data_IF_282882434221
#
_entry.id   IF_282882434221
#
_cell.length_a   1.000
_cell.length_b   1.000
_cell.length_c   1.000
_cell.angle_alpha   90.00
_cell.angle_beta   90.00
_cell.angle_gamma   90.00
#
_symmetry.space_group_name_H-M   'P 1'
#
loop_
_entity.id
_entity.type
_entity.pdbx_description
1 polymer ?
#
# COMPACT_ATOMS: atom_id res chain seq x y z
N UNK A 1 4.07 -5.97 9.32
CA UNK A 1 4.29 -6.54 8.03
C UNK A 1 2.96 -7.07 7.66
N UNK A 2 2.27 -7.04 6.63
CA UNK A 2 1.58 -8.15 5.84
C UNK A 2 1.23 -8.36 5.14
N UNK A 3 1.01 -9.28 4.51
CA UNK A 3 1.14 -10.33 3.39
C UNK A 3 -0.59 -10.00 2.35
N UNK A 4 -0.17 -9.73 1.76
CA UNK A 4 -1.30 -9.80 0.29
C UNK A 4 -0.83 -11.38 -0.83
N UNK A 5 -2.22 -12.13 -0.79
CA UNK A 5 -2.26 -13.24 -1.73
C UNK A 5 -3.03 -12.93 -2.71
N UNK A 6 -2.17 -13.18 -4.37
CA UNK A 6 -3.13 -12.65 -5.50
C UNK A 6 -2.56 -14.28 -5.75
N UNK A 7 -4.15 -14.47 -6.22
CA UNK A 7 -4.81 -15.61 -7.00
C UNK A 7 -5.38 -15.16 -8.50
N UNK A 8 -4.79 -15.67 -9.45
CA UNK A 8 -4.67 -15.42 -10.74
C UNK A 8 -4.62 -16.44 -12.00
N UNK A 9 -5.13 -16.70 -12.76
CA UNK A 9 -4.91 -17.95 -14.03
C UNK A 9 -3.22 -17.25 -14.67
N UNK A 10 -3.38 -16.21 -14.67
CA UNK A 10 -1.97 -15.21 -15.16
C UNK A 10 -0.97 -15.00 -14.18
N UNK A 11 0.49 -16.41 -14.65
CA UNK A 11 1.21 -16.26 -13.48
C UNK A 11 2.02 -15.21 -13.07
N UNK A 12 2.03 -13.95 -14.00
CA UNK A 12 2.44 -12.60 -14.01
C UNK A 12 1.92 -11.86 -12.67
N UNK A 13 0.58 -11.86 -12.57
CA UNK A 13 0.24 -11.46 -11.49
C UNK A 13 -0.49 -12.65 -10.16
N UNK A 14 0.22 -13.62 -10.07
CA UNK A 14 0.02 -14.37 -9.17
C UNK A 14 1.02 -14.02 -8.19
N UNK A 15 1.08 -14.80 -7.07
CA UNK A 15 2.05 -13.71 -6.20
C UNK A 15 1.63 -13.95 -4.84
N UNK A 16 2.53 -14.00 -3.84
CA UNK A 16 2.52 -13.14 -2.54
C UNK A 16 3.42 -11.74 -2.31
N UNK A 17 2.94 -10.75 -2.23
CA UNK A 17 3.50 -9.13 -2.28
C UNK A 17 3.51 -8.77 -0.81
N UNK A 18 4.59 -9.06 0.16
CA UNK A 18 4.54 -7.85 1.42
C UNK A 18 5.02 -6.64 1.32
N UNK A 19 4.14 -6.29 2.07
CA UNK A 19 3.62 -4.73 2.52
C UNK A 19 4.38 -4.34 3.61
N UNK A 20 5.30 -3.37 4.10
CA UNK A 20 5.80 -3.04 5.48
C UNK A 20 5.16 -1.40 5.61
N UNK A 21 4.56 -1.13 6.53
CA UNK A 21 3.43 -0.30 7.40
C UNK A 21 5.05 0.42 8.40
N UNK A 22 4.96 1.77 8.35
CA UNK A 22 5.91 2.51 9.15
C UNK A 22 5.39 4.05 9.54
N UNK A 23 4.71 3.65 10.59
CA UNK A 23 4.38 5.18 11.29
C UNK A 23 4.59 5.49 12.18
N UNK A 24 5.59 7.43 12.12
CA UNK A 24 5.90 7.93 13.04
C UNK A 24 5.40 9.05 13.28
N UNK A 25 5.35 9.26 14.93
CA UNK A 25 4.67 9.85 15.24
C UNK A 25 5.84 11.49 14.73
N UNK A 26 4.79 12.52 14.24
CA UNK A 26 5.24 13.68 13.64
C UNK A 26 4.47 14.89 14.19
N UNK A 27 4.78 15.99 14.99
CA UNK A 27 4.23 17.00 15.54
C UNK A 27 2.39 16.62 15.94
N UNK A 28 1.95 17.00 15.31
CA UNK A 28 0.21 16.44 15.71
C UNK A 28 0.07 15.54 14.75
N UNK A 29 0.68 15.10 13.39
CA UNK A 29 0.13 14.30 12.40
C UNK A 29 0.56 12.89 13.04
N UNK A 30 1.09 11.74 12.03
CA UNK A 30 1.84 10.45 12.23
C UNK A 30 2.18 10.92 10.32
N UNK A 31 3.31 10.33 10.16
CA UNK A 31 4.17 10.51 8.88
C UNK A 31 4.25 8.83 8.34
N UNK A 32 3.43 8.46 7.45
CA UNK A 32 3.30 6.83 6.86
C UNK A 32 3.56 7.11 6.11
N UNK A 33 5.27 5.56 6.26
CA UNK A 33 5.94 5.03 4.56
C UNK A 33 5.08 3.78 4.53
N UNK A 34 4.82 3.36 3.35
CA UNK A 34 4.60 2.20 3.11
C UNK A 34 5.46 1.63 1.72
N UNK A 35 6.05 0.21 1.92
CA UNK A 35 7.12 -0.16 1.55
C UNK A 35 6.47 -1.67 0.89
N UNK A 36 6.16 -1.35 -0.12
CA UNK A 36 5.92 -2.90 -1.17
C UNK A 36 6.87 -3.44 -1.50
N UNK A 37 6.89 -5.20 -1.49
CA UNK A 37 8.14 -6.03 -1.80
C UNK A 37 7.64 -6.88 -2.42
N UNK A 38 8.19 -7.77 -3.38
CA UNK A 38 7.23 -9.27 -3.64
C UNK A 38 6.48 -9.02 -4.56
N UNK A 39 6.25 -7.44 -4.94
CA UNK A 39 5.15 -7.27 -6.30
C UNK A 39 5.02 -8.26 -7.31
N UNK A 40 3.89 -9.20 -7.96
CA UNK A 40 3.62 -9.52 -8.66
C UNK A 40 4.53 -8.58 -10.37
N UNK A 41 5.43 -9.36 -11.36
CA UNK A 41 5.91 -8.80 -12.40
C UNK A 41 4.65 -7.97 -13.28
N UNK A 42 3.64 -8.61 -13.18
CA UNK A 42 2.56 -8.15 -14.15
C UNK A 42 1.84 -6.52 -13.60
N UNK A 43 2.10 -6.48 -12.51
CA UNK A 43 1.56 -5.05 -12.08
C UNK A 43 2.30 -4.29 -12.11
N UNK A 44 1.72 -3.24 -12.90
CA UNK A 44 2.96 -2.18 -13.54
C UNK A 44 3.07 -1.01 -11.78
N UNK A 45 4.33 -0.78 -11.93
CA UNK A 45 4.77 -0.29 -10.56
C UNK A 45 4.46 1.52 -10.76
N UNK A 46 3.93 2.15 -11.23
CA UNK A 46 3.48 3.56 -11.50
C UNK A 46 1.99 3.44 -11.13
N UNK A 47 1.55 2.33 -12.33
CA UNK A 47 -0.43 2.45 -11.42
C UNK A 47 -0.09 2.20 -9.91
N UNK A 48 0.72 0.93 -9.65
CA UNK A 48 0.53 0.63 -7.90
C UNK A 48 0.95 1.39 -7.22
N UNK A 49 1.57 2.15 -7.25
CA UNK A 49 2.25 3.32 -6.57
C UNK A 49 1.23 4.57 -6.70
N UNK A 50 0.63 4.62 -7.81
CA UNK A 50 -0.62 5.55 -7.66
C UNK A 50 -1.84 5.00 -6.91
N UNK A 51 -1.84 3.53 -6.89
CA UNK A 51 -3.11 3.15 -6.33
C UNK A 51 -2.96 3.27 -4.51
N UNK A 52 -1.51 2.84 -4.02
CA UNK A 52 -1.17 3.04 -2.82
C UNK A 52 -1.29 4.71 -2.70
N UNK A 53 -0.99 5.66 -3.35
CA UNK A 53 -1.15 7.22 -3.10
C UNK A 53 -2.52 7.27 -2.54
N UNK A 54 -3.62 7.09 -3.98
CA UNK A 54 -4.95 6.87 -3.45
C UNK A 54 -5.42 6.42 -2.28
N UNK A 55 -4.84 5.00 -1.89
CA UNK A 55 -5.18 4.82 -0.63
C UNK A 55 -4.88 5.54 0.75
N UNK A 56 -3.50 5.82 0.42
CA UNK A 56 -3.06 6.83 1.44
C UNK A 56 -3.84 8.05 1.81
N UNK A 57 -4.81 8.76 0.61
CA UNK A 57 -5.33 9.83 0.35
C UNK A 57 -7.02 10.05 0.83
N UNK A 58 -7.06 8.61 0.79
CA UNK A 58 -8.66 8.30 1.40
C UNK A 58 -8.00 8.00 2.87
N UNK A 59 -7.11 7.03 3.32
CA UNK A 59 -6.63 7.12 4.89
C UNK A 59 -6.86 8.38 5.33
N UNK A 60 -6.53 9.55 4.96
CA UNK A 60 -6.08 10.83 5.54
C UNK A 60 -7.91 11.60 5.79
N UNK A 61 -8.31 11.38 4.55
CA UNK A 61 -9.74 11.98 4.39
C UNK A 61 -10.62 11.24 5.72
N UNK A 62 -10.61 9.96 5.65
CA UNK A 62 -11.22 9.13 6.66
C UNK A 62 -10.65 9.70 8.28
N UNK A 63 -9.71 9.44 8.26
CA UNK A 63 -9.30 9.88 9.67
C UNK A 63 -9.15 11.37 10.58
N UNK A 64 -8.89 12.02 9.22
CA UNK A 64 -8.40 13.42 9.72
C UNK A 64 -9.84 14.33 9.90
N UNK A 65 -10.80 13.81 9.54
CA UNK A 65 -12.28 14.05 9.59
C UNK A 65 -13.13 13.68 10.65
N UNK A 66 -12.62 12.70 11.18
CA UNK A 66 -13.19 11.98 12.69
C UNK A 66 -12.72 12.73 13.78
N UNK A 67 -13.42 13.94 14.22
CA UNK A 67 -13.74 14.76 15.79
C UNK A 67 -13.95 13.72 16.80
#
# INVERSE_FOLDING_TARGET
MQRAVFEADDPSYAGTMTMTWHLVAVGDGTEVTVTATDVPPGIDQADHEAGITSSLANLASYVETAD
#
